data_IF_511617636742
#
_entry.id   IF_511617636742
#
_cell.length_a   1.000
_cell.length_b   1.000
_cell.length_c   1.000
_cell.angle_alpha   90.00
_cell.angle_beta   90.00
_cell.angle_gamma   90.00
#
_symmetry.space_group_name_H-M   'P 1'
#
loop_
_entity.id
_entity.type
_entity.pdbx_description
1 polymer ?
#
# COMPACT_ATOMS: atom_id res chain seq x y z
N UNK A 1 2.79 -14.00 11.65
CA UNK A 1 3.64 -13.12 11.45
C UNK A 1 3.22 -11.29 12.15
N UNK A 2 4.38 -10.67 12.28
CA UNK A 2 3.93 -9.57 13.09
C UNK A 2 3.51 -8.47 11.46
N UNK A 3 2.58 -8.36 11.48
CA UNK A 3 2.34 -6.98 10.16
C UNK A 3 2.15 -5.29 10.97
N UNK A 4 2.65 -5.43 12.23
CA UNK A 4 3.15 -4.01 12.63
C UNK A 4 4.23 -3.19 11.70
N UNK A 5 5.04 -4.16 11.40
CA UNK A 5 6.28 -3.15 10.43
C UNK A 5 5.86 -2.86 9.02
N UNK A 6 6.24 -2.13 8.75
CA UNK A 6 6.27 -1.97 6.97
C UNK A 6 6.58 -2.83 6.59
N UNK A 7 5.61 -3.07 5.16
CA UNK A 7 5.56 -4.14 4.23
C UNK A 7 5.85 -3.42 2.87
N UNK A 8 6.83 -3.81 2.04
CA UNK A 8 6.36 -3.78 0.44
C UNK A 8 5.33 -4.30 -0.07
N UNK A 9 4.48 -3.75 -0.93
CA UNK A 9 3.25 -3.87 -1.72
C UNK A 9 3.13 -3.03 -3.34
N UNK A 10 2.81 -3.50 -3.85
CA UNK A 10 2.56 -3.09 -5.62
C UNK A 10 0.86 -2.27 -5.51
N UNK A 11 0.89 -1.32 -5.64
CA UNK A 11 -0.01 -0.51 -5.83
C UNK A 11 -1.11 -1.48 -7.48
N UNK A 12 -2.28 -1.51 -6.93
CA UNK A 12 -3.32 -2.35 -8.13
C UNK A 12 -4.30 -1.20 -8.43
N UNK A 13 -5.25 -0.47 -7.99
CA UNK A 13 -6.05 0.53 -7.94
C UNK A 13 -5.79 1.08 -7.27
N UNK A 14 -5.89 2.64 -8.03
CA UNK A 14 -5.46 4.14 -7.32
C UNK A 14 -7.24 4.43 -7.48
N UNK A 15 -7.69 5.32 -6.21
CA UNK A 15 -8.84 5.98 -6.15
C UNK A 15 -8.82 7.76 -5.23
N UNK A 16 -8.44 8.41 -6.21
CA UNK A 16 -8.32 9.75 -5.36
C UNK A 16 -6.74 9.54 -4.56
N UNK A 17 -6.66 9.70 -3.24
CA UNK A 17 -5.74 9.82 -2.42
C UNK A 17 -5.95 8.29 -2.04
N UNK A 18 -6.29 7.10 -2.40
CA UNK A 18 -6.17 5.96 -1.41
C UNK A 18 -6.12 4.71 -2.85
N UNK A 19 -5.37 3.80 -2.44
CA UNK A 19 -4.93 2.82 -3.16
C UNK A 19 -5.12 1.04 -2.49
N UNK A 20 -5.54 0.55 -3.58
CA UNK A 20 -5.58 -1.20 -3.64
C UNK A 20 -4.23 -1.43 -3.38
N UNK A 21 -3.94 -2.47 -2.35
CA UNK A 21 -2.46 -2.84 -2.61
C UNK A 21 -2.10 -4.36 -2.40
N UNK A 22 -1.57 -5.24 -3.37
CA UNK A 22 -1.31 -6.14 -2.93
C UNK A 22 0.06 -6.22 -2.27
N UNK A 23 0.13 -6.67 -1.31
CA UNK A 23 1.09 -7.30 -0.59
C UNK A 23 1.91 -8.44 -0.98
N UNK A 24 2.72 -9.05 -1.21
CA UNK A 24 3.49 -10.49 -1.80
C UNK A 24 3.24 -11.41 -0.26
N UNK A 25 4.31 -10.78 0.28
CA UNK A 25 4.95 -11.73 1.39
C UNK A 25 3.75 -12.06 2.63
N UNK A 26 2.06 -11.42 2.50
CA UNK A 26 1.30 -12.69 3.39
C UNK A 26 0.54 -13.05 1.85
N UNK A 27 0.14 -12.84 0.41
CA UNK A 27 -0.28 -12.77 -0.46
C UNK A 27 -1.85 -12.54 -0.05
N UNK A 28 -1.93 -10.92 0.38
CA UNK A 28 -3.06 -10.29 0.40
C UNK A 28 -3.56 -8.92 0.15
N UNK A 29 -4.57 -8.69 -1.19
CA UNK A 29 -4.78 -7.75 -1.44
C UNK A 29 -5.67 -6.79 -0.43
N UNK A 30 -4.95 -5.72 -0.18
CA UNK A 30 -5.80 -5.04 1.11
C UNK A 30 -7.27 -4.03 0.04
N UNK A 31 -8.22 -3.46 1.04
CA UNK A 31 -8.68 -2.29 0.77
C UNK A 31 -8.28 -1.12 0.59
N UNK A 32 -9.11 -0.19 0.09
CA UNK A 32 -8.49 1.27 -0.44
C UNK A 32 -7.67 1.74 0.77
N UNK A 33 -6.29 1.58 1.30
CA UNK A 33 -5.61 2.05 2.22
C UNK A 33 -5.12 3.87 1.86
N UNK A 34 -5.55 4.72 2.77
CA UNK A 34 -5.03 6.33 2.94
C UNK A 34 -3.79 6.11 2.73
N UNK A 35 -3.12 7.47 1.81
CA UNK A 35 -1.81 7.25 1.24
C UNK A 35 -1.01 9.18 1.59
N UNK A 36 -0.21 8.69 2.69
CA UNK A 36 0.94 9.82 2.96
C UNK A 36 1.13 10.79 2.00
N UNK A 37 0.93 10.25 0.19
CA UNK A 37 1.78 10.64 -0.74
C UNK A 37 0.79 11.09 -1.59
N UNK A 38 0.36 12.36 -2.38
CA UNK A 38 -0.61 12.26 -3.12
C UNK A 38 -0.38 11.08 -4.17
N UNK A 39 -1.38 10.35 -4.76
CA UNK A 39 -1.47 8.96 -5.47
C UNK A 39 -2.38 9.65 -6.59
N UNK A 40 -1.85 9.13 -8.01
CA UNK A 40 -2.41 9.57 -9.32
C UNK A 40 -2.32 7.94 -9.98
N UNK A 41 -3.60 7.77 -11.17
CA UNK A 41 -3.75 6.77 -11.81
C UNK A 41 -2.47 6.24 -12.11
N UNK A 42 -1.50 6.81 -12.55
CA UNK A 42 -0.30 6.28 -13.18
C UNK A 42 0.98 5.69 -12.17
N UNK A 43 0.66 5.72 -10.83
CA UNK A 43 1.26 4.80 -10.15
C UNK A 43 0.65 3.26 -9.88
N UNK A 44 -0.16 3.16 -10.50
CA UNK A 44 -0.75 1.59 -10.33
C UNK A 44 0.80 0.65 -11.06
N UNK A 45 0.94 -0.31 -10.58
CA UNK A 45 1.85 -1.26 -10.99
C UNK A 45 3.58 -0.60 -10.33
N UNK A 46 3.53 0.47 -9.34
CA UNK A 46 4.16 0.84 -8.86
C UNK A 46 4.25 -0.14 -6.94
N UNK A 47 5.81 -0.18 -7.09
CA UNK A 47 5.95 -0.18 -5.44
C UNK A 47 5.73 0.48 -4.66
N UNK A 48 5.39 0.37 -3.42
CA UNK A 48 4.91 1.08 -2.52
C UNK A 48 5.37 0.40 -1.19
N UNK A 49 5.58 1.20 0.03
CA UNK A 49 5.65 0.49 1.49
C UNK A 49 4.26 0.90 2.17
N UNK A 50 3.52 -0.10 2.45
CA UNK A 50 2.19 0.24 3.25
C UNK A 50 2.53 -0.26 4.68
N UNK A 51 1.71 0.40 5.71
CA UNK A 51 2.00 -0.34 7.16
C UNK A 51 0.62 -0.14 7.23
N UNK A 52 0.37 -1.93 8.85
CA UNK A 52 -1.21 -1.92 8.95
C UNK A 52 -1.24 -1.29 10.41
N UNK A 53 -2.13 -0.64 10.94
CA UNK A 53 -2.02 0.03 12.15
C UNK A 53 -2.52 -1.07 13.38
N UNK A 54 -1.85 -0.99 14.16
CA UNK A 54 -1.64 -2.37 15.34
C UNK A 54 -1.83 -3.82 14.48
N UNK A 55 -0.90 -3.69 13.30
CA UNK A 55 -1.06 -5.35 12.44
C UNK A 55 -2.33 -5.23 12.22
N UNK A 56 -3.34 -4.46 12.09
CA UNK A 56 -4.70 -4.96 11.67
C UNK A 56 -4.59 -4.58 10.30
N UNK A 57 -4.81 -5.86 9.23
CA UNK A 57 -4.71 -6.35 7.94
C UNK A 57 -6.14 -4.99 7.59
N UNK A 58 -7.06 -4.64 8.46
CA UNK A 58 -8.34 -4.33 7.33
C UNK A 58 -8.23 -2.46 7.82
N UNK A 59 -6.75 -1.96 8.46
CA UNK A 59 -6.08 -0.78 8.28
C UNK A 59 -4.73 -0.45 8.07
N UNK A 60 -5.28 -0.47 6.56
CA UNK A 60 -3.80 -0.51 5.94
C UNK A 60 -3.47 1.19 5.49
N UNK A 61 -2.24 1.72 5.66
CA UNK A 61 -1.87 3.15 5.45
C UNK A 61 -0.81 2.83 4.29
N UNK A 62 -0.42 3.49 3.60
CA UNK A 62 0.77 4.09 2.36
C UNK A 62 1.56 4.86 2.53
N UNK A 63 3.06 4.63 2.80
CA UNK A 63 3.59 5.88 3.45
C UNK A 63 4.38 6.18 2.67
N UNK A 64 4.69 5.39 1.31
CA UNK A 64 5.80 6.13 0.15
C UNK A 64 5.00 5.18 -0.76
N UNK A 65 5.50 5.91 -2.34
CA UNK A 65 5.93 5.37 -3.25
C UNK A 65 6.79 5.29 -3.66
N UNK A 66 7.78 4.23 -4.37
CA UNK A 66 8.59 3.72 -5.02
C UNK A 66 8.62 4.08 -6.35
N UNK A 67 9.31 5.32 -6.88
CA UNK A 67 9.46 5.66 -8.21
C UNK A 67 11.00 5.28 -8.71
N UNK A 68 10.58 4.61 -10.21
CA UNK A 68 12.16 4.31 -11.01
C UNK A 68 12.63 6.06 -11.05
N UNK A 69 13.58 5.87 -11.09
CA UNK A 69 14.56 6.85 -11.15
C UNK A 69 14.35 7.30 -12.58
#
# INVERSE_FOLDING_TARGET
MNNSMPQKGVITTVRGNTAQVLVPLINFETGFAESCKNLAPEMEGHECVVVFINGDLNQPVIMGVILDG
#
